data_IF_667587014040
#
_entry.id   IF_667587014040
#
_cell.length_a   1.000
_cell.length_b   1.000
_cell.length_c   1.000
_cell.angle_alpha   90.00
_cell.angle_beta   90.00
_cell.angle_gamma   90.00
#
_symmetry.space_group_name_H-M   'P 1'
#
loop_
_entity.id
_entity.type
_entity.pdbx_description
1 polymer ?
#
# COMPACT_ATOMS: atom_id res chain seq x y z
N UNK A 1 -26.57 -68.15 -24.50
CA UNK A 1 -24.95 -68.44 -25.00
C UNK A 1 -24.36 -66.96 -24.70
N UNK A 2 -23.26 -66.83 -23.46
CA UNK A 2 -22.65 -67.81 -22.49
C UNK A 2 -22.23 -66.79 -20.99
N UNK A 3 -22.26 -68.19 -20.24
CA UNK A 3 -22.16 -67.89 -19.11
C UNK A 3 -20.39 -68.05 -18.44
N UNK A 4 -20.50 -66.89 -17.79
CA UNK A 4 -18.78 -67.20 -16.42
C UNK A 4 -18.35 -66.13 -15.87
N UNK A 5 -18.75 -66.12 -14.66
CA UNK A 5 -18.11 -66.43 -13.19
C UNK A 5 -16.58 -65.70 -13.10
N UNK A 6 -16.95 -64.96 -11.30
CA UNK A 6 -16.13 -65.47 -10.43
C UNK A 6 -15.22 -63.87 -9.88
N UNK A 7 -15.50 -63.25 -9.39
CA UNK A 7 -14.35 -63.01 -7.81
C UNK A 7 -15.37 -61.99 -7.31
N UNK A 8 -15.34 -62.33 -5.65
CA UNK A 8 -14.46 -62.62 -4.80
C UNK A 8 -13.32 -61.83 -4.32
N UNK A 9 -13.48 -60.59 -3.52
CA UNK A 9 -13.03 -60.54 -2.33
C UNK A 9 -12.79 -59.06 -1.81
N UNK A 10 -13.17 -58.98 -0.85
CA UNK A 10 -13.25 -57.66 -0.08
C UNK A 10 -11.70 -56.92 -0.07
N UNK A 11 -12.31 -55.52 0.48
CA UNK A 11 -11.12 -54.55 -0.27
C UNK A 11 -11.69 -53.26 1.23
N UNK A 12 -11.35 -53.32 2.01
CA UNK A 12 -12.10 -51.86 2.86
C UNK A 12 -11.06 -50.99 1.72
N UNK A 13 -12.36 -49.53 1.79
CA UNK A 13 -11.74 -48.29 1.48
C UNK A 13 -10.83 -47.78 2.42
N UNK A 14 -9.50 -47.65 2.27
CA UNK A 14 -8.35 -46.99 3.20
C UNK A 14 -8.72 -45.44 2.74
N UNK A 15 -9.33 -45.27 3.28
CA UNK A 15 -9.65 -43.09 3.47
C UNK A 15 -8.29 -43.00 2.50
N UNK A 16 -8.02 -42.43 1.54
CA UNK A 16 -7.06 -41.04 1.84
C UNK A 16 -7.48 -39.90 2.04
N UNK A 17 -6.89 -39.68 3.52
CA UNK A 17 -6.54 -38.72 3.84
C UNK A 17 -6.03 -37.71 2.81
N UNK A 18 -6.50 -36.96 2.15
CA UNK A 18 -5.86 -35.89 1.80
C UNK A 18 -5.78 -34.30 2.55
N UNK A 19 -4.85 -34.50 3.87
CA UNK A 19 -4.67 -33.31 4.16
C UNK A 19 -3.95 -32.25 3.22
N UNK A 20 -5.17 -31.61 2.42
CA UNK A 20 -5.17 -30.51 2.37
C UNK A 20 -4.57 -29.59 3.56
N UNK A 21 -3.53 -28.96 3.45
CA UNK A 21 -2.84 -27.64 4.27
C UNK A 21 -3.54 -26.73 3.27
N UNK A 22 -4.30 -26.91 3.66
CA UNK A 22 -4.76 -24.83 3.19
C UNK A 22 -3.40 -24.15 4.24
N UNK A 23 -2.53 -23.72 4.25
CA UNK A 23 -2.18 -22.86 4.57
C UNK A 23 -3.10 -21.66 4.92
N UNK A 24 -3.36 -21.22 5.54
CA UNK A 24 -4.70 -20.33 5.66
C UNK A 24 -3.65 -19.52 5.79
N UNK A 25 -3.55 -18.72 4.48
CA UNK A 25 -2.64 -17.17 4.30
C UNK A 25 -3.93 -16.67 5.17
N UNK A 26 -3.97 -15.77 6.07
CA UNK A 26 -4.64 -14.46 6.64
C UNK A 26 -3.97 -13.44 5.83
N UNK A 27 -5.04 -13.56 5.07
CA UNK A 27 -4.43 -12.51 3.71
C UNK A 27 -5.26 -11.29 4.40
N UNK A 28 -4.00 -10.10 5.18
CA UNK A 28 -4.36 -9.03 6.05
C UNK A 28 -5.41 -8.25 4.73
N UNK A 29 -6.69 -8.11 5.23
CA UNK A 29 -7.02 -6.84 3.99
C UNK A 29 -6.56 -5.47 4.00
N UNK A 30 -6.23 -5.11 3.38
CA UNK A 30 -5.42 -3.82 2.81
C UNK A 30 -6.58 -2.67 3.46
N UNK A 31 -6.67 -1.93 3.79
CA UNK A 31 -7.92 -0.63 4.22
C UNK A 31 -7.02 0.69 4.40
N UNK A 32 -8.00 1.86 4.00
CA UNK A 32 -7.65 2.75 4.60
C UNK A 32 -8.19 3.28 5.94
N UNK A 33 -7.26 4.08 6.46
CA UNK A 33 -7.29 3.80 7.83
C UNK A 33 -8.07 5.35 8.12
N UNK A 34 -9.14 5.53 8.43
CA UNK A 34 -9.81 6.62 8.72
C UNK A 34 -9.33 7.57 9.84
N UNK A 35 -10.02 8.97 10.04
CA UNK A 35 -9.49 9.50 10.98
C UNK A 35 -10.79 10.82 10.94
N UNK A 36 -11.99 11.13 11.36
CA UNK A 36 -12.57 12.25 11.18
C UNK A 36 -13.20 12.18 10.16
N UNK A 37 -13.26 11.23 9.05
CA UNK A 37 -13.33 11.47 7.67
C UNK A 37 -12.39 11.96 6.29
N UNK A 38 -11.27 11.84 7.11
CA UNK A 38 -9.73 12.00 6.05
C UNK A 38 -8.75 10.87 6.23
N UNK A 39 -8.86 10.17 4.86
CA UNK A 39 -7.61 9.38 4.85
C UNK A 39 -5.98 9.68 5.49
N UNK A 40 -5.57 9.10 6.82
CA UNK A 40 -4.67 8.95 7.25
C UNK A 40 -3.27 8.04 6.56
N UNK A 41 -3.93 7.28 6.33
CA UNK A 41 -3.00 6.15 6.25
C UNK A 41 -3.73 4.76 5.63
N UNK A 42 -2.82 4.20 4.77
CA UNK A 42 -3.45 2.77 4.29
C UNK A 42 -2.41 1.67 5.19
N UNK A 43 -2.95 0.90 5.51
CA UNK A 43 -3.10 -0.50 6.27
C UNK A 43 -2.47 -1.68 5.87
N UNK A 44 -1.58 -2.16 6.05
CA UNK A 44 -1.73 -3.93 5.76
C UNK A 44 -0.83 -4.27 4.38
N UNK A 45 -0.57 -3.21 3.30
CA UNK A 45 -0.15 -2.98 2.07
C UNK A 45 1.21 -4.69 2.39
N UNK A 46 0.56 -5.67 1.64
CA UNK A 46 1.76 -6.66 1.36
C UNK A 46 2.71 -6.23 0.30
N UNK A 47 4.11 -6.65 0.67
CA UNK A 47 4.91 -6.31 -0.40
C UNK A 47 6.00 -7.73 -0.16
N UNK A 48 6.19 -8.50 -0.89
CA UNK A 48 7.42 -9.63 -0.98
C UNK A 48 7.50 -10.19 0.70
N UNK A 49 5.84 -10.61 0.76
CA UNK A 49 5.56 -11.50 2.47
C UNK A 49 5.26 -10.50 3.25
N UNK A 50 5.92 -9.19 3.45
CA UNK A 50 5.94 -8.35 4.49
C UNK A 50 5.00 -7.59 4.39
N UNK A 51 4.00 -6.78 5.51
CA UNK A 51 3.14 -6.25 5.91
C UNK A 51 3.89 -4.78 6.06
N UNK A 52 3.17 -3.46 5.63
CA UNK A 52 3.67 -2.01 5.76
C UNK A 52 2.35 -1.59 5.96
N UNK A 53 2.83 -0.51 6.79
CA UNK A 53 1.49 0.74 6.74
C UNK A 53 2.46 1.72 5.94
N UNK A 54 1.40 2.62 5.50
CA UNK A 54 1.44 3.51 4.68
C UNK A 54 0.99 5.11 5.01
N UNK A 55 1.43 6.00 6.15
CA UNK A 55 1.08 7.15 6.45
C UNK A 55 1.24 8.40 5.84
N UNK A 56 0.26 8.99 5.72
CA UNK A 56 0.12 10.72 4.66
C UNK A 56 0.47 11.19 5.51
N UNK A 57 1.68 12.67 5.70
CA UNK A 57 2.35 13.58 6.14
C UNK A 57 2.12 14.66 5.18
N UNK A 58 1.12 15.63 5.94
CA UNK A 58 1.97 16.99 5.03
C UNK A 58 3.10 18.05 5.69
N UNK A 59 3.22 19.10 5.68
CA UNK A 59 4.82 20.01 5.42
C UNK A 59 5.30 19.59 7.27
N UNK A 60 5.01 18.87 7.60
CA UNK A 60 5.65 17.83 9.16
C UNK A 60 6.38 16.99 8.39
N UNK A 61 6.68 16.37 7.35
CA UNK A 61 7.71 15.63 6.93
C UNK A 61 9.04 15.88 7.95
N UNK A 62 9.75 16.63 8.14
CA UNK A 62 10.93 16.87 9.04
C UNK A 62 10.69 16.82 10.70
N UNK A 63 9.41 16.70 10.91
CA UNK A 63 8.72 16.41 12.29
C UNK A 63 8.57 14.88 12.38
N UNK A 64 8.09 14.31 11.37
CA UNK A 64 7.74 12.45 10.96
C UNK A 64 8.88 11.85 10.59
N UNK A 65 9.48 12.37 9.86
CA UNK A 65 10.59 11.32 9.04
C UNK A 65 11.67 10.93 9.85
N UNK A 66 12.16 9.47 9.71
CA UNK A 66 12.53 9.12 10.57
C UNK A 66 14.24 9.75 10.60
N UNK A 67 14.99 10.17 11.30
CA UNK A 67 16.23 10.84 11.28
C UNK A 67 17.26 10.53 10.87
N UNK A 68 17.27 8.77 10.81
CA UNK A 68 18.21 8.18 10.04
C UNK A 68 18.06 7.68 8.87
N UNK A 69 16.72 7.98 7.98
CA UNK A 69 16.68 7.14 7.11
C UNK A 69 17.29 7.97 5.59
N UNK A 70 17.78 7.59 4.67
CA UNK A 70 18.33 8.00 3.51
C UNK A 70 17.22 7.82 2.87
N UNK A 71 15.83 7.54 2.45
CA UNK A 71 14.87 7.43 1.85
C UNK A 71 14.69 5.65 1.76
N UNK A 72 13.55 5.36 1.53
CA UNK A 72 13.13 3.97 1.41
C UNK A 72 13.62 3.56 -0.05
N UNK A 73 14.46 3.41 -0.38
CA UNK A 73 15.40 2.86 -1.82
C UNK A 73 13.86 2.59 -2.37
N UNK A 74 14.52 0.99 -3.17
CA UNK A 74 13.86 0.02 -4.19
C UNK A 74 12.06 0.09 -3.19
N UNK A 75 12.15 -0.04 -2.12
CA UNK A 75 10.32 -0.31 -1.23
C UNK A 75 9.53 0.76 -1.84
N UNK A 76 10.08 2.30 -1.93
CA UNK A 76 9.06 3.30 -2.55
C UNK A 76 8.71 2.76 -4.05
N UNK A 77 9.34 2.03 -4.73
CA UNK A 77 8.37 1.47 -5.61
C UNK A 77 7.54 0.54 -6.03
N UNK A 78 7.86 -0.33 -4.92
CA UNK A 78 7.17 -1.21 -4.66
C UNK A 78 6.03 -1.01 -3.84
N UNK A 79 5.93 -0.15 -2.97
CA UNK A 79 4.79 0.03 -2.01
C UNK A 79 3.77 1.16 -3.17
N UNK A 80 4.40 2.12 -3.88
CA UNK A 80 3.92 2.93 -4.83
C UNK A 80 2.93 1.80 -5.81
N UNK A 81 3.43 0.90 -6.22
CA UNK A 81 2.62 -0.17 -7.55
C UNK A 81 1.55 -0.99 -6.42
N UNK A 82 2.47 -1.16 -5.08
CA UNK A 82 0.96 -1.99 -3.88
C UNK A 82 -0.08 -1.16 -3.96
N UNK A 83 -0.16 -0.01 -4.11
CA UNK A 83 -1.14 0.99 -4.11
C UNK A 83 -2.02 1.41 -4.69
N UNK A 84 -1.20 0.94 -6.33
CA UNK A 84 -2.04 1.26 -7.02
C UNK A 84 -2.69 -0.23 -7.23
N UNK A 85 -2.04 -1.16 -7.30
CA UNK A 85 -3.08 -2.70 -7.33
C UNK A 85 -4.39 -2.54 -6.52
N UNK A 86 -4.13 -2.10 -4.97
CA UNK A 86 -4.78 -2.31 -4.06
C UNK A 86 -6.05 -1.28 -4.60
N UNK A 87 -6.02 -0.20 -5.08
CA UNK A 87 -6.94 0.81 -5.54
C UNK A 87 -7.76 0.40 -7.14
N UNK A 88 -7.04 -0.87 -7.70
CA UNK A 88 -7.57 -1.11 -9.21
C UNK A 88 -8.49 -2.44 -8.66
N UNK A 89 -7.93 -2.87 -7.81
CA UNK A 89 -8.85 -4.47 -7.26
C UNK A 89 -10.02 -4.23 -6.62
N UNK A 90 -9.93 -2.75 -5.87
CA UNK A 90 -11.09 -2.53 -4.62
C UNK A 90 -10.72 -3.13 -3.67
N UNK A 91 -9.61 -3.73 -3.25
CA UNK A 91 -9.06 -4.09 -1.87
C UNK A 91 -8.80 -3.09 -0.80
N UNK A 92 -8.83 -1.62 -1.04
CA UNK A 92 -8.77 -0.79 -0.64
C UNK A 92 -10.65 -0.30 -0.32
N UNK A 93 -10.78 -0.97 0.99
CA UNK A 93 -12.38 -0.62 1.10
C UNK A 93 -12.47 0.81 2.18
N UNK A 94 -13.08 1.56 1.60
CA UNK A 94 -13.93 2.25 2.69
C UNK A 94 -15.72 2.43 2.22
N UNK A 95 -16.34 2.65 2.93
CA UNK A 95 -17.90 2.48 2.36
C UNK A 95 -17.74 3.63 0.92
N UNK A 96 -18.46 2.32 0.04
CA UNK A 96 -18.15 2.77 -1.46
C UNK A 96 -18.42 4.37 -1.96
N UNK A 97 -19.91 4.37 -1.09
CA UNK A 97 -20.69 5.37 -1.45
C UNK A 97 -19.65 6.91 -1.01
N UNK A 98 -18.64 6.56 0.13
CA UNK A 98 -18.03 8.15 0.98
C UNK A 98 -16.82 7.93 0.54
N UNK A 99 -15.76 6.77 0.61
CA UNK A 99 -14.78 6.67 -0.01
C UNK A 99 -14.43 7.40 -1.62
N UNK A 100 -15.35 7.82 -2.12
CA UNK A 100 -14.90 9.08 -3.30
C UNK A 100 -15.23 10.24 -2.99
N UNK A 101 -15.33 10.37 -1.80
CA UNK A 101 -15.08 11.97 -1.32
C UNK A 101 -14.04 12.59 -0.52
N UNK A 102 -13.38 11.25 0.17
CA UNK A 102 -12.23 11.41 1.06
C UNK A 102 -11.12 11.40 0.92
N UNK A 103 -11.02 13.04 1.25
CA UNK A 103 -9.40 13.42 1.07
C UNK A 103 -8.32 12.82 1.88
N UNK A 104 -6.91 12.73 1.38
CA UNK A 104 -5.99 12.46 2.03
C UNK A 104 -5.96 13.37 3.21
N UNK A 105 -5.32 13.51 4.22
CA UNK A 105 -5.00 13.93 5.87
C UNK A 105 -3.83 15.07 5.05
N UNK A 106 -4.32 16.21 5.23
CA UNK A 106 -2.63 17.22 4.75
C UNK A 106 -3.06 17.96 3.19
N UNK A 107 -4.13 17.13 2.62
CA UNK A 107 -4.15 17.51 1.29
C UNK A 107 -5.89 18.72 1.53
N UNK A 108 -5.45 19.65 0.65
CA UNK A 108 -6.35 21.07 0.66
C UNK A 108 -7.16 20.84 -0.40
N UNK A 109 -7.14 20.26 -1.92
CA UNK A 109 -8.02 19.34 -3.02
C UNK A 109 -8.17 18.40 -2.68
N UNK A 110 -10.12 18.35 -2.61
CA UNK A 110 -10.69 17.50 -2.86
C UNK A 110 -10.51 16.25 -4.24
N UNK A 111 -10.27 17.15 -4.87
CA UNK A 111 -9.92 16.53 -6.76
C UNK A 111 -9.20 15.74 -6.40
N UNK A 112 -7.83 15.78 -6.03
CA UNK A 112 -6.73 15.28 -6.65
C UNK A 112 -5.45 15.93 -5.80
N UNK A 113 -4.74 14.50 -5.26
CA UNK A 113 -3.50 14.80 -3.78
C UNK A 113 -2.37 14.40 -4.95
N UNK A 114 -0.88 15.15 -4.74
CA UNK A 114 -0.31 14.47 -4.68
C UNK A 114 0.54 13.58 -3.86
N UNK A 115 1.29 12.33 -4.07
CA UNK A 115 1.78 11.70 -2.85
C UNK A 115 3.18 11.21 -3.46
N UNK A 116 4.12 12.14 -2.95
CA UNK A 116 5.31 11.83 -2.70
C UNK A 116 6.17 10.96 -1.89
N UNK A 117 6.54 9.45 -1.91
CA UNK A 117 7.01 8.28 -1.97
C UNK A 117 8.96 8.68 -1.45
N UNK A 118 9.46 9.33 -0.80
CA UNK A 118 10.92 9.27 -1.22
C UNK A 118 12.01 7.89 -0.55
N UNK A 119 12.16 7.94 -2.18
CA UNK A 119 13.38 6.78 -2.58
C UNK A 119 14.46 7.53 -2.13
N UNK A 120 14.76 8.10 -2.02
CA UNK A 120 16.43 8.63 -2.01
C UNK A 120 15.94 10.50 -0.85
N UNK A 121 16.87 10.57 0.59
CA UNK A 121 16.71 11.62 1.45
C UNK A 121 18.47 11.70 1.63
N UNK A 122 18.69 13.46 2.05
CA UNK A 122 20.50 13.75 2.36
C UNK A 122 19.45 14.22 3.67
N UNK A 123 20.53 14.25 4.74
CA UNK A 123 20.64 14.73 5.71
C UNK A 123 19.53 13.85 6.81
N UNK A 124 19.59 14.46 7.85
CA UNK A 124 18.42 14.18 8.86
C UNK A 124 17.21 15.09 9.07
N UNK A 125 16.28 14.45 10.36
CA UNK A 125 15.53 15.69 10.53
C UNK A 125 15.76 15.95 11.39
N UNK A 126 15.65 17.37 11.87
CA UNK A 126 14.82 18.35 11.10
C UNK A 126 14.86 18.85 10.17
N UNK A 127 16.09 18.71 8.98
CA UNK A 127 16.54 18.93 8.05
C UNK A 127 16.77 17.79 6.69
N UNK A 128 16.12 17.12 7.04
CA UNK A 128 15.97 15.92 5.66
C UNK A 128 15.60 16.73 4.47
N UNK A 129 16.15 16.33 3.40
CA UNK A 129 15.73 16.35 2.07
C UNK A 129 15.20 15.53 1.34
N UNK A 130 14.46 15.25 0.45
CA UNK A 130 14.16 13.91 0.10
C UNK A 130 14.78 14.81 -1.36
N UNK A 131 16.15 14.06 -2.42
CA UNK A 131 16.05 14.72 -3.56
C UNK A 131 15.41 14.10 -4.50
N UNK A 132 14.75 12.52 -4.37
CA UNK A 132 14.08 11.81 -5.18
C UNK A 132 12.84 10.77 -4.67
N UNK A 133 12.02 11.07 -5.26
CA UNK A 133 10.35 10.39 -4.78
C UNK A 133 9.62 9.74 -5.71
N UNK A 134 8.99 8.46 -5.58
CA UNK A 134 7.89 8.16 -6.33
C UNK A 134 6.67 8.51 -6.44
N UNK A 135 6.54 9.33 -7.62
CA UNK A 135 4.87 9.65 -7.10
C UNK A 135 3.58 8.91 -7.62
N UNK A 136 2.56 9.47 -6.63
CA UNK A 136 1.72 8.66 -6.71
C UNK A 136 0.74 9.58 -6.57
N UNK A 137 -0.81 9.51 -7.67
CA UNK A 137 -1.97 10.85 -7.81
C UNK A 137 -2.95 9.83 -6.62
N UNK A 138 -3.66 10.72 -5.59
CA UNK A 138 -4.94 10.16 -5.21
C UNK A 138 -6.15 10.89 -5.89
N UNK A 139 -6.74 10.40 -6.44
CA UNK A 139 -8.17 11.02 -7.17
C UNK A 139 -9.33 10.22 -7.24
N UNK A 140 -10.40 10.65 -6.53
CA UNK A 140 -11.74 10.37 -7.17
C UNK A 140 -11.61 8.70 -6.20
N UNK A 141 -11.40 8.99 -5.56
CA UNK A 141 -11.62 7.84 -4.16
C UNK A 141 -10.47 6.18 -4.26
N UNK A 142 -9.04 6.60 -5.15
CA UNK A 142 -8.14 5.58 -5.32
C UNK A 142 -6.99 6.29 -5.34
N UNK A 143 -5.69 5.43 -6.12
CA UNK A 143 -4.48 5.62 -6.37
C UNK A 143 -4.68 5.74 -7.93
N UNK A 144 -3.67 6.30 -8.78
CA UNK A 144 -3.40 6.51 -10.02
C UNK A 144 -1.48 7.12 -9.76
N UNK A 145 -1.02 6.18 -10.88
CA UNK A 145 -0.05 5.96 -11.63
C UNK A 145 0.63 7.26 -12.13
N UNK A 146 1.87 7.95 -11.45
CA UNK A 146 2.03 9.12 -12.78
C UNK A 146 3.29 8.52 -13.42
N UNK A 147 4.32 8.64 -14.28
CA UNK A 147 5.32 7.82 -14.83
C UNK A 147 5.83 7.53 -13.70
N UNK A 148 7.12 6.56 -14.42
CA UNK A 148 8.01 5.96 -13.48
C UNK A 148 9.54 6.34 -13.71
N UNK A 149 9.14 8.24 -13.74
CA UNK A 149 10.33 8.83 -14.17
C UNK A 149 10.44 9.47 -12.78
N UNK A 150 11.57 9.11 -11.88
CA UNK A 150 11.54 9.39 -10.37
C UNK A 150 11.89 11.41 -10.86
N UNK A 151 11.14 12.07 -10.11
CA UNK A 151 11.35 13.68 -10.11
C UNK A 151 12.51 14.07 -9.00
N UNK A 152 13.53 14.63 -10.16
CA UNK A 152 13.96 15.56 -8.63
C UNK A 152 13.30 16.89 -7.87
N UNK A 153 13.34 16.51 -6.71
CA UNK A 153 12.39 17.20 -5.72
C UNK A 153 13.47 17.79 -4.84
N UNK A 154 12.49 19.28 -4.27
CA UNK A 154 13.16 19.64 -3.06
C UNK A 154 11.93 19.94 -2.21
N UNK A 155 12.40 19.38 -0.94
CA UNK A 155 11.38 19.40 0.13
C UNK A 155 11.20 21.26 0.39
N UNK A 156 12.13 21.67 0.69
CA UNK A 156 12.54 22.86 1.42
C UNK A 156 11.52 23.83 0.28
N UNK A 157 11.36 23.46 -0.46
CA UNK A 157 11.14 25.02 -1.80
C UNK A 157 9.19 24.32 -2.33
N UNK A 158 9.18 22.41 -2.48
CA UNK A 158 8.23 22.28 -3.04
C UNK A 158 6.69 22.62 -2.92
N UNK A 159 7.03 22.04 -1.11
CA UNK A 159 6.20 21.87 -0.51
C UNK A 159 5.27 23.16 0.53
N UNK A 160 6.24 23.90 0.31
CA UNK A 160 5.73 25.47 0.75
C UNK A 160 5.07 26.17 -0.19
N UNK A 161 4.85 25.59 -0.96
CA UNK A 161 3.70 26.33 -2.14
C UNK A 161 3.07 25.39 -3.52
N UNK A 162 2.64 24.07 -3.01
CA UNK A 162 2.20 23.03 -3.30
C UNK A 162 1.03 22.26 -2.25
N UNK A 163 -0.08 23.02 -1.74
CA UNK A 163 -0.86 22.70 -0.66
C UNK A 163 -1.68 21.22 -1.24
N UNK A 164 -1.57 20.44 -2.23
CA UNK A 164 -1.98 19.30 -2.99
C UNK A 164 -0.73 18.42 -2.58
N UNK A 165 -0.04 18.38 -2.11
CA UNK A 165 1.46 17.69 -2.15
C UNK A 165 1.73 17.22 -0.98
N UNK A 166 2.12 15.38 -0.57
CA UNK A 166 2.16 14.64 1.00
C UNK A 166 3.23 13.78 0.71
N UNK A 167 3.60 13.59 1.48
CA UNK A 167 4.87 12.90 1.69
C UNK A 167 4.44 11.41 2.20
N UNK A 168 4.50 10.08 1.82
CA UNK A 168 4.41 8.66 2.63
C UNK A 168 6.00 8.60 3.43
N UNK A 169 4.83 8.21 4.71
CA UNK A 169 5.94 7.30 5.51
C UNK A 169 5.06 5.77 5.75
N UNK A 170 6.37 5.19 5.50
CA UNK A 170 6.32 3.88 5.38
C UNK A 170 7.30 3.10 6.67
N UNK A 171 6.08 2.47 6.76
CA UNK A 171 6.27 1.68 8.33
C UNK A 171 6.21 0.35 7.87
N UNK A 172 6.94 -1.45 8.50
CA UNK A 172 6.53 -2.45 8.96
C UNK A 172 4.97 -2.24 9.83
N UNK A 173 4.23 -3.25 9.07
CA UNK A 173 2.55 -3.78 10.35
C UNK A 173 2.92 -4.56 11.23
N UNK A 174 2.49 -3.93 12.18
CA UNK A 174 2.59 -4.58 13.66
C UNK A 174 1.65 -5.64 13.67
#
# INVERSE_FOLDING_TARGET
MTIKRCADHGFLPGMVALCLAAAVSSAHAQSFNLDNGVIRAVTGIEIQGSLYDVTFADGAFNGVYPARLSGYGPLAQEVARALLVASESGALTANVGEQRSLPLLGCSSRESCTVLIPEHSTGAAPSAQTTYAVEVIYSRGGFRSVTSELWPFDASTDTLYMPDMLYAIITPAG
#
